data_IF_039747094853
#
_entry.id   IF_039747094853
#
_cell.length_a   1.000
_cell.length_b   1.000
_cell.length_c   1.000
_cell.angle_alpha   90.00
_cell.angle_beta   90.00
_cell.angle_gamma   90.00
#
_symmetry.space_group_name_H-M   'P 1'
#
loop_
_entity.id
_entity.type
_entity.pdbx_description
1 polymer ?
#
# COMPACT_ATOMS: atom_id res chain seq x y z
N UNK A 1 -12.03 -2.52 -26.13
CA UNK A 1 -11.53 -4.38 -26.13
C UNK A 1 -10.28 -4.13 -25.34
N UNK A 2 -8.84 -3.53 -26.07
CA UNK A 2 -7.77 -3.17 -25.42
C UNK A 2 -7.62 -2.43 -23.99
N UNK A 3 -8.21 -1.45 -24.13
CA UNK A 3 -8.12 -0.84 -22.62
C UNK A 3 -8.61 -1.66 -21.37
N UNK A 4 -10.06 -2.92 -22.07
CA UNK A 4 -9.99 -3.27 -20.83
C UNK A 4 -9.33 -4.68 -20.09
N UNK A 5 -8.24 -5.42 -21.37
CA UNK A 5 -7.65 -6.12 -20.94
C UNK A 5 -6.31 -5.76 -20.32
N UNK A 6 -5.77 -4.49 -20.46
CA UNK A 6 -5.09 -3.91 -19.65
C UNK A 6 -5.27 -3.27 -18.36
N UNK A 7 -6.40 -3.56 -18.21
CA UNK A 7 -7.18 -2.63 -16.33
C UNK A 7 -6.88 -4.30 -15.49
N UNK A 8 -7.29 -5.61 -16.64
CA UNK A 8 -6.62 -6.91 -15.89
C UNK A 8 -5.42 -7.13 -15.43
N UNK A 9 -4.17 -6.65 -15.68
CA UNK A 9 -2.99 -6.65 -16.27
C UNK A 9 -2.42 -5.72 -14.68
N UNK A 10 -2.94 -4.44 -14.46
CA UNK A 10 -2.40 -3.47 -13.72
C UNK A 10 -2.75 -4.34 -12.28
N UNK A 11 -1.66 -4.21 -11.82
CA UNK A 11 -1.66 -4.44 -10.85
C UNK A 11 -2.24 -3.00 -9.66
N UNK A 12 -3.07 -3.31 -8.95
CA UNK A 12 -3.25 -1.59 -7.97
C UNK A 12 -2.41 -1.72 -6.66
N UNK A 13 -2.34 -1.07 -5.73
CA UNK A 13 -1.40 -1.03 -5.11
C UNK A 13 -2.22 0.41 -3.89
N UNK A 14 -2.88 -0.57 -3.04
CA UNK A 14 -3.64 0.31 -1.77
C UNK A 14 -2.62 0.90 -0.85
N UNK A 15 -3.29 2.08 -0.82
CA UNK A 15 -2.58 2.97 0.31
C UNK A 15 -3.20 3.15 1.38
N UNK A 16 -2.88 2.58 2.45
CA UNK A 16 -3.72 2.70 3.82
C UNK A 16 -2.77 3.85 4.65
N UNK A 17 -4.23 4.62 4.82
CA UNK A 17 -3.76 5.99 5.76
C UNK A 17 -4.41 5.59 7.02
N UNK A 18 -3.43 5.62 8.44
CA UNK A 18 -3.38 5.58 9.67
C UNK A 18 -3.01 7.30 10.34
N UNK A 19 -4.24 7.42 10.96
CA UNK A 19 -3.54 9.07 11.87
C UNK A 19 -3.02 8.48 13.42
N UNK A 20 -3.31 8.61 14.01
CA UNK A 20 -3.18 8.16 15.53
C UNK A 20 -3.49 6.79 16.14
N UNK A 21 -2.46 5.75 16.70
CA UNK A 21 -2.53 5.01 17.30
C UNK A 21 -3.32 4.83 18.84
N UNK A 22 -3.63 4.37 19.58
CA UNK A 22 -4.31 4.30 20.97
C UNK A 22 -4.52 3.27 21.19
N UNK A 23 -3.66 2.77 22.69
CA UNK A 23 -4.41 1.38 23.40
C UNK A 23 -5.16 1.97 24.73
N UNK A 24 -5.55 2.93 25.12
CA UNK A 24 -6.28 3.71 25.68
C UNK A 24 -7.27 4.86 25.57
N UNK A 25 -8.38 5.12 26.41
CA UNK A 25 -9.00 6.24 26.15
C UNK A 25 -8.82 7.23 26.50
N UNK A 26 -7.46 7.51 27.45
CA UNK A 26 -7.13 8.29 28.08
C UNK A 26 -5.80 8.99 26.91
N UNK A 27 -6.67 10.35 27.21
CA UNK A 27 -6.43 11.61 25.99
C UNK A 27 -6.74 11.59 25.03
N UNK A 28 -7.79 10.98 24.69
CA UNK A 28 -9.08 11.19 23.59
C UNK A 28 -9.72 12.44 23.57
N UNK A 29 -8.90 13.90 22.68
CA UNK A 29 -9.43 14.66 22.48
C UNK A 29 -11.01 14.42 21.70
N UNK A 30 -11.84 15.48 21.82
CA UNK A 30 -12.96 15.07 20.88
C UNK A 30 -13.43 14.86 19.60
N UNK A 31 -12.10 15.47 18.63
CA UNK A 31 -12.06 15.45 17.45
C UNK A 31 -11.26 15.16 16.70
N UNK A 32 -10.10 14.11 17.48
CA UNK A 32 -9.49 13.04 16.59
C UNK A 32 -9.91 12.09 16.10
N UNK A 33 -8.85 11.79 14.83
CA UNK A 33 -9.71 10.24 14.62
C UNK A 33 -8.49 9.00 14.92
N UNK A 34 -8.39 8.49 16.06
CA UNK A 34 -8.05 7.53 16.77
C UNK A 34 -8.39 6.33 16.35
N UNK A 35 -7.70 5.12 16.62
CA UNK A 35 -7.39 3.98 15.56
C UNK A 35 -7.17 3.07 16.84
N UNK A 36 -7.50 1.94 17.38
CA UNK A 36 -7.10 1.05 18.02
C UNK A 36 -5.90 0.67 18.03
N UNK A 37 -5.40 0.37 18.90
CA UNK A 37 -4.18 -0.82 18.44
C UNK A 37 -4.01 -1.90 18.42
N UNK A 38 -4.34 -2.72 19.16
CA UNK A 38 -5.01 -4.20 19.03
C UNK A 38 -5.69 -4.65 17.61
N UNK A 39 -6.79 -3.06 16.99
CA UNK A 39 -7.07 -3.91 15.63
C UNK A 39 -6.21 -3.26 14.68
N UNK A 40 -5.34 -2.74 15.01
CA UNK A 40 -4.21 -2.20 13.90
C UNK A 40 -3.21 -3.71 13.94
N UNK A 41 -3.55 -4.01 14.37
CA UNK A 41 -2.01 -5.48 14.80
C UNK A 41 -3.00 -6.64 13.99
N UNK A 42 -3.97 -6.81 14.41
CA UNK A 42 -5.25 -7.54 13.39
C UNK A 42 -5.06 -7.41 12.18
N UNK A 43 -4.81 -6.14 11.54
CA UNK A 43 -4.98 -5.79 10.39
C UNK A 43 -3.34 -5.92 9.62
N UNK A 44 -2.49 -5.54 10.43
CA UNK A 44 -0.87 -6.33 9.61
C UNK A 44 -1.01 -7.73 9.69
N UNK A 45 -1.33 -8.59 10.94
CA UNK A 45 -1.22 -10.05 10.92
C UNK A 45 -2.31 -10.08 9.45
N UNK A 46 -3.44 -9.55 8.75
CA UNK A 46 -3.62 -10.23 7.85
C UNK A 46 -3.19 -10.22 6.64
N UNK A 47 -2.56 -9.32 6.03
CA UNK A 47 -1.79 -8.67 5.19
C UNK A 47 -0.89 -9.46 5.51
N UNK A 48 -0.23 -9.65 6.10
CA UNK A 48 1.01 -10.60 5.94
C UNK A 48 0.57 -12.26 5.56
N UNK A 49 -0.34 -12.45 6.22
CA UNK A 49 -0.82 -14.05 6.32
C UNK A 49 -1.72 -15.01 4.65
N UNK A 50 -2.09 -13.44 4.09
CA UNK A 50 -2.20 -12.99 2.68
C UNK A 50 -1.34 -12.84 1.74
N UNK A 51 -0.13 -12.98 1.95
CA UNK A 51 0.99 -12.56 1.13
C UNK A 51 1.18 -11.38 0.29
N UNK A 52 0.56 -10.06 1.36
CA UNK A 52 0.76 -8.72 0.48
C UNK A 52 2.12 -8.53 1.28
N UNK A 53 2.71 -7.25 0.64
CA UNK A 53 4.02 -7.02 0.88
C UNK A 53 3.80 -5.29 1.09
N UNK A 54 4.33 -5.04 2.09
CA UNK A 54 4.12 -3.32 2.37
C UNK A 54 5.37 -2.46 2.11
N UNK A 55 5.48 -1.79 1.05
CA UNK A 55 6.46 -0.62 0.28
C UNK A 55 6.16 0.37 0.45
N UNK A 56 7.37 0.97 0.47
CA UNK A 56 7.21 2.73 1.04
C UNK A 56 7.49 3.62 -0.46
N UNK A 57 7.45 5.36 -0.47
CA UNK A 57 7.17 5.80 -1.05
C UNK A 57 8.61 5.58 -1.97
N UNK A 58 9.82 5.28 -1.22
CA UNK A 58 11.00 5.35 -2.15
C UNK A 58 11.18 3.84 -2.89
N UNK A 59 10.84 2.48 -2.13
CA UNK A 59 10.76 1.34 -2.97
C UNK A 59 10.01 1.53 -3.95
N UNK A 60 8.36 2.36 -3.82
CA UNK A 60 7.50 2.32 -5.00
C UNK A 60 8.73 2.85 -6.62
N UNK A 61 9.19 4.36 -5.69
CA UNK A 61 9.68 4.67 -6.80
C UNK A 61 10.89 3.89 -7.57
N UNK A 62 12.02 3.78 -6.94
CA UNK A 62 12.69 2.03 -7.63
C UNK A 62 12.02 1.34 -8.63
N UNK A 63 10.90 0.79 -8.30
CA UNK A 63 10.23 -0.30 -8.91
C UNK A 63 9.87 0.09 -10.02
N UNK A 64 9.68 1.58 -10.18
CA UNK A 64 9.13 2.17 -11.07
C UNK A 64 9.69 2.32 -12.26
N UNK A 65 10.85 2.91 -11.78
CA UNK A 65 12.38 3.15 -12.45
C UNK A 65 12.67 1.49 -13.10
N UNK A 66 12.77 0.66 -12.04
CA UNK A 66 13.38 -0.42 -13.38
C UNK A 66 11.91 -1.10 -14.23
N UNK A 67 10.78 -0.43 -13.84
CA UNK A 67 10.07 -0.71 -14.78
C UNK A 67 10.10 0.17 -16.31
N UNK A 68 10.29 1.26 -15.63
CA UNK A 68 10.84 1.97 -17.16
C UNK A 68 12.01 1.45 -17.88
N UNK A 69 13.25 1.36 -17.48
CA UNK A 69 13.96 1.02 -17.85
C UNK A 69 14.23 -0.33 -19.21
N UNK A 70 13.18 -1.46 -18.21
CA UNK A 70 13.21 -2.46 -19.00
C UNK A 70 12.20 -1.85 -20.02
N UNK A 71 11.44 -1.07 -20.04
CA UNK A 71 10.51 -1.01 -21.11
C UNK A 71 11.24 -0.50 -22.20
N UNK A 72 11.96 0.39 -22.25
CA UNK A 72 12.78 1.32 -23.08
C UNK A 72 14.11 0.07 -23.84
N UNK A 73 14.26 -0.98 -22.75
CA UNK A 73 15.56 -1.71 -23.25
C UNK A 73 14.45 -2.88 -24.61
N UNK A 74 13.63 -3.33 -23.83
CA UNK A 74 12.31 -4.02 -25.19
C UNK A 74 12.08 -3.23 -26.27
N UNK A 75 12.12 -1.85 -26.29
CA UNK A 75 11.54 -0.90 -27.49
C UNK A 75 12.47 -1.03 -28.41
N UNK A 76 13.66 -1.07 -27.52
CA UNK A 76 15.05 -1.10 -28.69
C UNK A 76 15.70 -2.22 -28.78
N UNK A 77 14.71 -3.37 -29.02
CA UNK A 77 14.65 -4.67 -29.66
C UNK A 77 13.83 -4.94 -30.71
#
# INVERSE_FOLDING_TARGET
MIKFLKKLWMKEIPILMYHRLVDSDEGKGVHSIYYDVHSFEKQLQYLQKNGFTTITFREYKELTEIQKKKKIHYSNL
#
